data_IF_332588080257
#
_entry.id   IF_332588080257
#
_cell.length_a   1.000
_cell.length_b   1.000
_cell.length_c   1.000
_cell.angle_alpha   90.00
_cell.angle_beta   90.00
_cell.angle_gamma   90.00
#
_symmetry.space_group_name_H-M   'P 1'
#
loop_
_entity.id
_entity.type
_entity.pdbx_description
1 polymer ?
#
# COMPACT_ATOMS: atom_id res chain seq x y z
N UNK A 1 74.27 -3.56 1.47
CA UNK A 1 72.88 -2.77 2.09
C UNK A 1 71.68 -3.10 0.56
N UNK A 2 71.14 -3.69 0.89
CA UNK A 2 69.71 -4.02 0.01
C UNK A 2 68.67 -2.97 0.23
N UNK A 3 68.30 -1.94 -0.24
CA UNK A 3 66.91 -1.34 -0.11
C UNK A 3 65.52 -2.42 -0.69
N UNK A 4 64.98 -3.12 0.49
CA UNK A 4 63.73 -3.24 0.21
C UNK A 4 62.23 -1.76 -0.31
N UNK A 5 61.98 -1.75 -1.31
CA UNK A 5 61.22 -0.87 -1.88
C UNK A 5 59.90 -1.44 -1.54
N UNK A 6 59.07 -0.66 -0.50
CA UNK A 6 57.59 -1.39 -0.60
C UNK A 6 56.84 -0.93 -1.12
N UNK A 7 56.04 -1.38 -2.35
CA UNK A 7 54.89 -0.72 -3.05
C UNK A 7 53.58 -0.98 -2.17
N UNK A 8 53.26 0.10 -1.39
CA UNK A 8 51.72 0.26 -1.01
C UNK A 8 50.89 0.09 -1.85
N UNK A 9 49.81 -0.70 -2.74
CA UNK A 9 49.04 -1.00 -3.38
C UNK A 9 47.77 0.02 -2.46
N UNK A 10 47.81 1.08 -3.55
CA UNK A 10 46.21 1.85 -3.18
C UNK A 10 45.49 0.90 -3.83
N UNK A 11 44.12 0.48 -2.96
CA UNK A 11 43.13 -0.08 -3.30
C UNK A 11 42.25 1.27 -3.72
N UNK A 12 41.82 1.20 -4.94
CA UNK A 12 41.18 2.55 -5.03
C UNK A 12 39.47 1.32 -4.87
N UNK A 13 38.82 2.26 -4.01
CA UNK A 13 37.24 1.93 -3.58
C UNK A 13 36.81 2.65 -5.02
N UNK A 14 36.29 1.67 -5.90
CA UNK A 14 35.18 2.15 -7.33
C UNK A 14 33.91 2.71 -6.05
N UNK A 15 33.92 3.85 -6.17
CA UNK A 15 31.93 3.82 -6.09
C UNK A 15 31.59 3.86 -7.04
N UNK A 16 30.59 2.63 -6.22
CA UNK A 16 29.78 2.39 -7.46
C UNK A 16 28.34 3.50 -7.42
N UNK A 17 28.18 3.90 -8.53
CA UNK A 17 27.73 5.15 -8.72
C UNK A 17 25.87 4.48 -8.11
N UNK A 18 24.89 5.48 -7.65
CA UNK A 18 23.17 4.87 -7.74
C UNK A 18 22.56 4.56 -8.79
N UNK A 19 21.84 3.47 -8.73
CA UNK A 19 21.38 3.03 -9.78
C UNK A 19 19.99 4.53 -9.93
N UNK A 20 20.43 4.38 -11.84
CA UNK A 20 19.52 5.25 -12.42
C UNK A 20 17.93 5.39 -11.79
N UNK A 21 17.37 6.62 -11.76
CA UNK A 21 16.12 6.54 -11.61
C UNK A 21 15.57 6.95 -13.32
N UNK A 22 15.09 6.66 -14.23
CA UNK A 22 14.64 7.04 -15.19
C UNK A 22 13.32 7.68 -14.88
N UNK A 23 12.85 9.07 -16.05
CA UNK A 23 11.53 9.52 -15.89
C UNK A 23 11.11 10.04 -17.07
N UNK A 24 10.03 10.11 -17.26
CA UNK A 24 8.94 10.50 -18.20
C UNK A 24 8.00 11.57 -18.10
N UNK A 25 7.56 11.72 -18.86
CA UNK A 25 5.92 12.43 -18.93
C UNK A 25 5.07 11.57 -18.59
N UNK A 26 4.14 11.92 -18.27
CA UNK A 26 2.55 11.18 -17.88
C UNK A 26 1.46 11.47 -18.46
N UNK A 27 1.52 13.21 -18.49
CA UNK A 27 0.29 13.81 -18.55
C UNK A 27 0.65 15.11 -18.19
N UNK A 28 -1.15 15.33 -17.50
CA UNK A 28 -1.34 16.65 -16.74
C UNK A 28 -2.06 16.62 -15.90
N UNK A 29 -2.58 17.81 -14.86
CA UNK A 29 -3.56 17.22 -13.95
C UNK A 29 -3.11 18.82 -13.29
N UNK A 30 -4.42 19.24 -12.67
CA UNK A 30 -4.43 20.02 -12.17
C UNK A 30 -3.58 21.88 -12.64
N UNK A 31 -3.27 21.79 -13.98
CA UNK A 31 -2.41 22.90 -15.10
C UNK A 31 -0.92 22.39 -13.81
N UNK A 32 -0.79 20.96 -13.83
CA UNK A 32 0.72 20.66 -13.25
C UNK A 32 1.14 19.34 -14.20
N UNK A 33 2.38 19.35 -14.99
CA UNK A 33 2.61 17.95 -15.35
C UNK A 33 3.23 16.82 -14.64
N UNK A 34 2.55 16.10 -15.15
CA UNK A 34 2.87 14.73 -14.31
C UNK A 34 4.23 13.63 -15.09
N UNK A 35 4.58 13.19 -13.98
CA UNK A 35 5.66 12.46 -14.27
C UNK A 35 5.82 10.96 -13.77
N UNK A 36 6.93 10.85 -14.44
CA UNK A 36 6.47 8.45 -14.28
C UNK A 36 7.84 8.44 -13.90
N UNK A 37 8.38 8.03 -12.73
CA UNK A 37 9.84 7.52 -12.82
C UNK A 37 9.77 5.80 -12.67
N UNK A 38 10.80 5.32 -13.02
CA UNK A 38 10.92 4.32 -13.26
C UNK A 38 12.55 3.70 -12.35
N UNK A 39 12.01 2.92 -11.47
CA UNK A 39 13.29 2.73 -10.27
C UNK A 39 13.56 0.79 -10.92
N UNK A 40 15.06 0.95 -10.38
CA UNK A 40 14.93 -0.70 -10.85
C UNK A 40 16.37 -1.23 -9.82
N UNK A 41 15.76 -2.46 -9.44
CA UNK A 41 17.43 -3.14 -8.86
C UNK A 41 18.26 -4.18 -10.06
N UNK A 42 19.39 -4.06 -8.95
CA UNK A 42 20.67 -4.72 -10.34
C UNK A 42 20.21 -6.35 -10.30
N UNK A 43 19.11 -6.87 -9.69
CA UNK A 43 17.78 -8.31 -9.80
C UNK A 43 17.23 -8.06 -10.62
N UNK A 44 16.82 -6.88 -11.70
CA UNK A 44 15.85 -6.73 -12.47
C UNK A 44 14.26 -6.26 -11.89
N UNK A 45 14.13 -6.45 -10.54
CA UNK A 45 12.65 -5.58 -10.45
C UNK A 45 13.04 -4.46 -10.70
N UNK A 46 11.45 -4.03 -11.12
CA UNK A 46 11.24 -2.82 -12.03
C UNK A 46 9.97 -2.03 -11.48
N UNK A 47 9.83 -1.05 -10.92
CA UNK A 47 8.73 -0.33 -9.90
C UNK A 47 8.25 1.19 -11.34
N UNK A 48 7.13 1.31 -11.09
CA UNK A 48 7.21 2.39 -12.14
C UNK A 48 6.01 3.32 -10.71
N UNK A 49 6.59 4.45 -10.80
CA UNK A 49 5.65 5.65 -9.84
C UNK A 49 5.25 7.07 -10.61
N UNK A 50 3.93 7.36 -10.58
CA UNK A 50 3.46 8.79 -10.61
C UNK A 50 3.58 9.46 -9.74
N UNK A 51 3.50 10.53 -10.11
CA UNK A 51 3.71 11.96 -8.88
C UNK A 51 2.15 12.78 -9.12
N UNK A 52 1.34 12.03 -9.84
CA UNK A 52 -0.36 11.62 -9.84
C UNK A 52 -0.55 10.90 -8.50
N UNK A 53 -1.10 11.32 -7.18
CA UNK A 53 -1.46 10.09 -6.42
C UNK A 53 -0.83 9.66 -5.86
N UNK A 54 0.99 9.52 -5.78
CA UNK A 54 2.21 9.06 -5.59
C UNK A 54 1.74 7.23 -5.91
N UNK A 55 1.05 7.15 -7.32
CA UNK A 55 0.79 5.14 -7.73
C UNK A 55 1.53 5.00 -8.38
N UNK A 56 1.80 3.88 -7.49
CA UNK A 56 2.70 2.37 -8.05
C UNK A 56 1.58 2.12 -9.51
N UNK A 57 2.36 2.49 -10.72
CA UNK A 57 1.50 2.07 -11.92
C UNK A 57 2.28 0.63 -12.47
N UNK A 58 3.33 0.05 -12.36
CA UNK A 58 3.62 -1.23 -12.65
C UNK A 58 4.97 -1.63 -11.43
N UNK A 59 4.65 -3.11 -11.32
CA UNK A 59 5.86 -3.60 -10.86
C UNK A 59 6.32 -5.09 -11.10
N UNK A 60 7.55 -5.37 -11.59
CA UNK A 60 7.77 -5.80 -12.39
C UNK A 60 8.95 -7.14 -11.29
N UNK A 61 8.39 -8.69 -11.46
CA UNK A 61 9.16 -9.42 -10.87
C UNK A 61 9.37 -10.79 -11.06
N UNK A 62 10.39 -11.63 -11.29
CA UNK A 62 11.03 -12.30 -11.94
C UNK A 62 9.57 -13.18 -11.75
N UNK A 63 9.27 -15.02 -12.42
CA UNK A 63 8.71 -15.96 -11.89
C UNK A 63 9.93 -16.91 -11.70
N UNK A 64 9.29 -18.25 -11.23
CA UNK A 64 10.66 -19.57 -11.30
C UNK A 64 11.32 -19.66 -12.54
N UNK A 65 10.95 -19.42 -13.48
CA UNK A 65 11.61 -19.24 -14.74
C UNK A 65 12.71 -17.96 -15.22
N UNK A 66 12.67 -17.19 -14.33
CA UNK A 66 12.86 -16.20 -14.31
C UNK A 66 12.65 -14.85 -15.64
N UNK A 67 11.10 -15.18 -15.49
CA UNK A 67 10.25 -14.43 -16.22
C UNK A 67 9.98 -13.44 -16.11
N UNK A 68 9.93 -12.22 -16.70
CA UNK A 68 9.67 -10.73 -15.56
C UNK A 68 8.27 -10.58 -16.02
N UNK A 69 7.13 -10.43 -14.88
CA UNK A 69 5.86 -10.03 -14.81
C UNK A 69 5.55 -8.85 -14.06
N UNK A 70 4.50 -8.19 -14.69
CA UNK A 70 3.94 -6.81 -13.90
C UNK A 70 3.01 -7.48 -12.65
N UNK A 71 3.49 -7.65 -11.50
CA UNK A 71 2.34 -8.23 -10.52
C UNK A 71 1.15 -7.15 -10.05
N UNK A 72 1.12 -5.81 -10.35
CA UNK A 72 0.04 -5.08 -10.14
C UNK A 72 -0.69 -4.69 -11.11
N UNK A 73 -2.41 -4.18 -11.08
CA UNK A 73 -3.01 -3.59 -11.88
C UNK A 73 -2.89 -2.05 -11.55
N UNK A 74 -2.91 -1.39 -13.16
CA UNK A 74 -2.76 -0.02 -13.49
C UNK A 74 -3.06 0.41 -14.57
N UNK A 75 -2.92 1.94 -15.05
CA UNK A 75 -2.86 2.42 -15.94
C UNK A 75 -1.45 3.05 -16.77
N UNK A 76 -1.30 2.61 -18.02
CA UNK A 76 0.16 3.29 -18.34
C UNK A 76 -0.63 4.92 -18.91
N UNK A 77 -1.06 5.64 -18.59
CA UNK A 77 -1.71 7.07 -18.64
C UNK A 77 -2.30 7.85 -17.56
N UNK A 78 -2.26 8.93 -17.25
CA UNK A 78 -2.77 9.77 -15.93
C UNK A 78 -4.34 9.74 -16.18
N UNK A 79 -5.34 9.95 -17.67
CA UNK A 79 -6.27 9.96 -17.04
C UNK A 79 -7.36 9.17 -16.69
N UNK A 80 -6.92 7.92 -16.97
CA UNK A 80 -7.20 6.56 -16.15
C UNK A 80 -7.69 7.07 -14.40
N UNK A 81 -6.34 7.60 -13.95
CA UNK A 81 -6.00 7.54 -12.42
C UNK A 81 -6.62 9.24 -12.40
N UNK A 82 -6.98 9.65 -13.05
CA UNK A 82 -8.01 11.07 -12.27
C UNK A 82 -9.67 10.61 -12.66
N UNK A 83 -9.87 9.77 -13.60
CA UNK A 83 -11.41 9.55 -13.94
C UNK A 83 -12.11 8.01 -12.63
N UNK A 84 -11.03 7.31 -12.10
CA UNK A 84 -11.56 6.33 -11.49
C UNK A 84 -11.56 6.93 -10.42
N UNK A 85 -13.01 5.78 -9.52
CA UNK A 85 -13.20 6.02 -8.16
C UNK A 85 -12.79 4.85 -7.40
N UNK A 86 -11.64 3.70 -7.97
CA UNK A 86 -10.81 2.82 -7.33
C UNK A 86 -8.98 3.41 -7.02
N UNK A 87 -8.78 2.72 -6.06
CA UNK A 87 -7.61 3.76 -6.01
C UNK A 87 -6.01 2.65 -6.10
N UNK A 88 -6.44 2.10 -7.60
CA UNK A 88 -4.87 1.57 -8.06
C UNK A 88 -3.61 2.43 -8.14
N UNK A 89 -3.21 1.38 -6.76
CA UNK A 89 -1.27 1.48 -6.43
C UNK A 89 -1.18 3.19 -5.80
N UNK A 90 -2.34 3.56 -5.35
CA UNK A 90 -1.77 4.71 -5.37
C UNK A 90 -1.41 5.24 -3.54
N UNK A 91 -1.22 6.32 -2.79
CA UNK A 91 -0.62 6.47 -1.66
C UNK A 91 -2.50 7.24 -1.02
N UNK A 92 -2.73 6.45 -0.20
CA UNK A 92 -3.81 7.08 0.91
C UNK A 92 -3.88 7.89 1.57
N UNK A 93 -4.76 8.82 2.28
CA UNK A 93 -4.82 9.38 2.98
C UNK A 93 -5.60 11.15 3.15
N UNK A 94 -6.18 11.61 4.12
CA UNK A 94 -5.27 11.42 5.33
C UNK A 94 -5.33 10.29 5.99
N UNK A 95 -6.86 9.59 5.93
CA UNK A 95 -7.16 8.47 6.75
C UNK A 95 -7.55 7.59 5.63
N UNK A 96 -6.66 6.66 5.59
CA UNK A 96 -7.23 5.22 5.04
C UNK A 96 -7.89 4.69 5.50
N UNK A 97 -8.76 3.62 4.54
CA UNK A 97 -10.31 2.89 5.36
C UNK A 97 -11.25 4.10 5.41
N UNK A 98 -12.30 3.92 5.96
CA UNK A 98 -13.69 4.53 6.58
C UNK A 98 -13.51 5.13 7.68
N UNK A 99 -14.34 6.15 7.71
CA UNK A 99 -14.56 7.13 8.96
C UNK A 99 -16.27 7.44 9.10
N UNK A 100 -17.08 6.39 10.07
CA UNK A 100 -17.84 6.45 10.09
C UNK A 100 -19.00 7.82 9.85
N UNK A 101 -20.08 8.13 8.82
CA UNK A 101 -20.92 9.09 9.10
C UNK A 101 -19.95 10.04 8.63
N UNK A 102 -17.99 9.80 8.10
CA UNK A 102 -17.26 11.02 7.89
C UNK A 102 -16.88 11.31 9.38
N UNK A 103 -17.47 11.40 10.14
CA UNK A 103 -17.42 12.21 11.65
C UNK A 103 -16.50 11.73 12.86
N UNK A 104 -15.78 12.40 13.47
CA UNK A 104 -14.85 11.99 14.44
C UNK A 104 -15.03 13.18 15.31
N UNK A 105 -14.57 12.85 16.54
CA UNK A 105 -14.44 14.07 18.09
C UNK A 105 -12.82 14.13 17.88
N UNK A 106 -12.08 15.19 18.15
CA UNK A 106 -10.89 15.30 18.76
C UNK A 106 -10.58 16.30 19.20
N UNK A 107 -10.29 16.24 20.59
CA UNK A 107 -9.99 17.67 21.38
C UNK A 107 -11.42 17.64 21.91
N UNK A 108 -12.39 17.29 21.79
CA UNK A 108 -14.10 18.08 22.27
C UNK A 108 -14.42 19.02 21.22
N UNK A 109 -14.00 18.89 19.58
CA UNK A 109 -13.77 19.08 18.64
C UNK A 109 -14.87 18.42 17.68
N UNK A 110 -15.73 18.46 17.17
CA UNK A 110 -16.79 17.49 15.95
C UNK A 110 -15.72 17.94 14.78
N UNK A 111 -15.52 17.04 13.88
CA UNK A 111 -14.89 17.64 12.76
C UNK A 111 -15.76 16.51 11.59
N UNK A 112 -15.79 17.33 10.35
CA UNK A 112 -16.83 16.43 9.64
C UNK A 112 -15.69 16.65 7.76
N UNK A 113 -16.03 14.94 7.47
CA UNK A 113 -14.94 14.87 6.14
C UNK A 113 -16.11 14.76 5.02
N UNK A 114 -15.95 14.97 3.88
CA UNK A 114 -16.54 14.68 2.77
C UNK A 114 -17.16 12.95 2.94
N UNK A 115 -18.41 12.89 2.89
CA UNK A 115 -19.14 11.58 2.59
C UNK A 115 -18.87 10.91 1.42
N UNK A 116 -18.19 10.15 0.48
CA UNK A 116 -17.72 9.36 -1.09
C UNK A 116 -18.05 7.79 -1.08
N UNK A 117 -18.73 7.43 0.31
CA UNK A 117 -18.89 5.82 0.03
C UNK A 117 -20.25 5.51 1.25
N UNK A 118 -21.39 5.23 0.63
CA UNK A 118 -22.58 4.67 1.41
C UNK A 118 -22.86 5.91 2.12
N UNK A 119 -22.27 6.83 2.67
CA UNK A 119 -23.01 7.61 4.05
C UNK A 119 -21.66 8.06 4.67
N UNK A 120 -20.38 7.26 4.14
CA UNK A 120 -19.37 7.18 5.02
C UNK A 120 -18.47 8.19 3.87
N UNK A 121 -17.19 8.75 5.31
CA UNK A 121 -16.21 8.88 4.27
C UNK A 121 -14.81 7.35 4.31
N UNK A 122 -14.30 7.57 3.12
CA UNK A 122 -13.48 6.64 2.77
C UNK A 122 -12.33 7.42 2.22
N UNK A 123 -11.08 6.91 2.58
CA UNK A 123 -9.54 7.18 1.45
C UNK A 123 -9.27 8.42 1.89
N UNK A 124 -9.75 9.30 2.94
CA UNK A 124 -9.75 10.45 2.81
C UNK A 124 -10.81 11.75 2.43
N UNK A 125 -11.86 11.40 1.92
CA UNK A 125 -13.11 11.88 1.12
C UNK A 125 -12.82 12.14 -0.11
N UNK A 126 -13.81 12.95 -0.61
CA UNK A 126 -14.05 13.31 -2.14
C UNK A 126 -12.36 13.48 -3.22
N UNK A 127 -11.96 13.63 -2.27
CA UNK A 127 -10.31 14.45 -3.14
C UNK A 127 -9.12 14.07 -1.83
N UNK A 128 -9.24 13.03 -1.94
CA UNK A 128 -7.53 12.33 -0.71
C UNK A 128 -6.25 12.53 -2.11
N UNK A 129 -5.38 11.86 -1.04
CA UNK A 129 -4.18 11.78 -1.26
C UNK A 129 -4.05 11.44 -2.82
N UNK A 130 -4.67 10.32 -3.16
CA UNK A 130 -4.48 9.46 -4.52
C UNK A 130 -5.02 10.56 -5.32
N UNK A 131 -5.23 11.65 -5.09
CA UNK A 131 -5.83 12.62 -6.30
C UNK A 131 -4.88 14.03 -6.10
N UNK A 132 -3.91 13.72 -5.56
CA UNK A 132 -2.90 15.25 -5.42
C UNK A 132 -1.95 14.83 -6.12
N UNK A 133 -0.95 15.99 -7.19
CA UNK A 133 0.08 16.16 -7.64
C UNK A 133 1.31 15.95 -6.43
N UNK A 134 2.22 15.21 -6.22
CA UNK A 134 3.07 15.37 -5.01
C UNK A 134 4.33 15.58 -5.85
N UNK A 135 5.21 16.49 -4.82
CA UNK A 135 6.64 16.71 -5.41
C UNK A 135 7.90 15.83 -4.99
N UNK A 136 8.54 15.82 -6.17
CA UNK A 136 9.56 14.37 -6.77
C UNK A 136 10.80 14.44 -6.75
N UNK A 137 11.46 13.47 -5.64
CA UNK A 137 13.11 14.13 -5.35
C UNK A 137 13.51 12.84 -5.46
N UNK A 138 14.54 12.34 -6.62
CA UNK A 138 15.60 11.24 -6.61
C UNK A 138 16.74 11.51 -5.46
N UNK A 139 16.35 10.54 -4.44
CA UNK A 139 17.48 10.91 -3.26
C UNK A 139 18.06 9.55 -2.99
N UNK A 140 18.15 8.86 -4.39
CA UNK A 140 18.81 7.25 -4.34
C UNK A 140 20.16 7.13 -3.68
N UNK A 141 20.76 5.99 -3.51
CA UNK A 141 22.11 5.79 -2.74
C UNK A 141 22.66 4.79 -3.89
N UNK A 142 24.18 4.55 -3.70
CA UNK A 142 24.39 3.42 -4.40
C UNK A 142 23.96 1.77 -3.77
N UNK A 143 23.43 1.59 -3.19
CA UNK A 143 23.02 0.35 -2.88
C UNK A 143 21.17 -0.07 -3.08
N UNK A 144 20.60 1.20 -3.36
CA UNK A 144 19.14 1.45 -3.66
C UNK A 144 18.73 2.77 -4.76
N UNK A 145 17.77 2.42 -5.63
CA UNK A 145 17.09 3.51 -6.02
C UNK A 145 16.20 3.75 -4.70
N UNK A 146 15.92 5.37 -4.92
CA UNK A 146 14.81 5.72 -3.81
C UNK A 146 14.22 7.20 -4.04
N UNK A 147 12.84 6.93 -4.43
CA UNK A 147 12.07 8.00 -5.14
C UNK A 147 11.31 8.47 -3.50
N UNK A 148 11.66 9.88 -3.50
CA UNK A 148 11.29 10.91 -2.33
C UNK A 148 10.12 11.61 -2.68
N UNK A 149 8.61 11.53 -2.54
CA UNK A 149 7.40 12.03 -2.75
C UNK A 149 7.61 13.34 -1.23
N UNK A 150 7.00 14.55 -1.87
CA UNK A 150 6.62 15.09 -0.47
C UNK A 150 5.18 15.78 -0.88
N UNK A 151 4.19 16.16 0.03
CA UNK A 151 2.68 16.77 0.03
C UNK A 151 2.90 17.41 1.15
N UNK A 152 2.34 18.84 1.03
CA UNK A 152 1.55 19.19 2.03
C UNK A 152 0.79 19.82 2.24
N UNK A 153 -0.12 19.18 2.97
CA UNK A 153 -1.48 18.69 2.73
C UNK A 153 -1.83 20.01 3.61
N UNK A 154 -2.95 21.00 3.86
CA UNK A 154 -2.97 22.46 4.21
C UNK A 154 -4.36 21.89 5.22
N UNK A 155 -4.71 23.00 6.37
CA UNK A 155 -5.30 23.15 7.31
C UNK A 155 -6.89 23.42 6.44
N UNK A 156 -7.56 22.06 6.93
CA UNK A 156 -9.15 22.32 7.09
C UNK A 156 -9.41 21.64 5.50
N UNK A 157 -8.11 20.70 4.69
CA UNK A 157 -8.44 19.94 3.61
C UNK A 157 -9.20 19.18 3.54
N UNK A 158 -10.51 18.83 3.08
CA UNK A 158 -11.34 17.32 3.51
C UNK A 158 -11.71 17.20 4.67
N UNK A 159 -11.61 18.77 5.78
CA UNK A 159 -12.54 18.98 6.94
C UNK A 159 -11.48 18.44 7.55
N UNK A 160 -9.93 17.97 7.42
CA UNK A 160 -9.03 17.76 8.57
C UNK A 160 -8.11 18.53 9.22
N UNK A 161 -7.99 18.67 10.29
CA UNK A 161 -7.39 19.96 11.06
C UNK A 161 -5.98 20.28 10.84
N UNK A 162 -5.16 20.85 10.67
CA UNK A 162 -4.04 20.93 10.97
C UNK A 162 -3.25 21.04 9.38
N UNK A 163 -1.88 21.40 9.29
CA UNK A 163 -1.37 22.14 7.95
C UNK A 163 -0.69 20.50 8.21
N UNK A 164 -0.61 18.99 7.08
CA UNK A 164 0.02 18.09 7.24
C UNK A 164 1.43 17.83 6.49
N UNK A 165 2.46 17.88 6.98
CA UNK A 165 3.70 17.75 6.27
C UNK A 165 4.04 16.15 5.32
N UNK A 166 3.83 16.03 4.30
CA UNK A 166 3.99 14.45 4.38
C UNK A 166 5.36 14.18 3.62
N UNK A 167 6.36 12.96 3.67
CA UNK A 167 7.23 12.85 2.89
C UNK A 167 6.62 11.13 2.82
N UNK A 168 7.04 10.67 1.45
CA UNK A 168 6.77 9.24 1.32
C UNK A 168 7.83 8.97 0.64
N UNK A 169 8.72 7.31 1.37
CA UNK A 169 10.09 6.97 0.36
C UNK A 169 9.73 5.91 0.23
N UNK A 170 9.56 5.86 -1.43
CA UNK A 170 9.76 4.58 -2.25
C UNK A 170 10.94 3.66 -2.56
N UNK A 171 11.53 2.87 -1.90
CA UNK A 171 12.72 2.25 -2.26
C UNK A 171 12.65 0.95 -3.00
N UNK A 172 13.67 0.55 -3.92
CA UNK A 172 13.58 -0.58 -4.73
C UNK A 172 14.88 -1.62 -3.90
N UNK A 173 14.47 -2.31 -3.32
CA UNK A 173 15.96 -3.06 -2.13
C UNK A 173 16.20 -4.12 -3.02
N UNK A 174 17.54 -4.15 -3.01
CA UNK A 174 18.62 -5.42 -3.54
C UNK A 174 17.75 -6.92 -3.59
N UNK A 175 17.23 -7.14 -2.64
CA UNK A 175 16.64 -8.42 -2.77
C UNK A 175 14.67 -8.66 -2.78
N UNK A 176 14.46 -7.77 -4.08
CA UNK A 176 13.44 -7.78 -5.14
C UNK A 176 12.40 -7.06 -3.67
N UNK A 177 12.66 -5.86 -2.95
CA UNK A 177 12.02 -5.42 -2.33
C UNK A 177 11.23 -4.24 -2.58
N UNK A 178 10.14 -3.67 -2.32
CA UNK A 178 9.45 -2.71 -2.50
C UNK A 178 9.09 -2.02 -1.30
N UNK A 179 9.72 -0.91 -0.79
CA UNK A 179 9.66 -0.27 0.83
C UNK A 179 9.39 1.08 0.28
N UNK A 180 8.22 1.16 1.33
CA UNK A 180 7.33 2.43 1.17
C UNK A 180 7.57 2.78 3.21
N UNK A 181 8.02 4.37 2.84
CA UNK A 181 8.30 5.23 4.33
C UNK A 181 7.81 5.54 4.07
N UNK A 182 6.95 6.21 5.06
CA UNK A 182 5.88 7.47 5.49
C UNK A 182 6.60 7.97 7.15
N UNK A 183 6.91 9.47 6.94
CA UNK A 183 6.85 10.44 7.73
C UNK A 183 5.89 11.52 7.40
N UNK A 184 5.49 12.05 8.54
CA UNK A 184 4.49 13.15 8.78
C UNK A 184 4.57 13.84 9.99
N UNK A 185 4.50 15.28 9.93
CA UNK A 185 4.22 16.32 11.00
C UNK A 185 2.97 16.84 10.89
N UNK A 186 2.76 17.80 12.03
CA UNK A 186 1.41 18.45 11.83
C UNK A 186 2.07 19.78 12.87
N UNK A 187 0.82 20.72 12.43
CA UNK A 187 0.75 21.82 13.42
C UNK A 187 0.16 22.07 14.19
N UNK A 188 -1.43 21.59 14.24
CA UNK A 188 -2.61 20.75 14.60
C UNK A 188 -2.82 19.60 15.27
N UNK A 189 -3.45 19.11 16.29
CA UNK A 189 -3.79 18.11 16.66
C UNK A 189 -4.87 17.20 15.41
N UNK A 190 -4.47 16.14 14.32
CA UNK A 190 -5.49 15.50 13.78
C UNK A 190 -5.14 13.81 13.99
N UNK A 191 -6.14 13.31 12.92
CA UNK A 191 -6.43 11.57 12.74
C UNK A 191 -5.16 11.37 11.54
N UNK A 192 -4.84 10.51 11.66
CA UNK A 192 -3.92 10.18 10.35
C UNK A 192 -3.55 8.50 10.62
N UNK A 193 -3.94 8.43 8.81
CA UNK A 193 -3.68 6.80 8.79
C UNK A 193 -3.31 6.61 7.15
N UNK A 194 -2.19 6.72 7.11
CA UNK A 194 -1.38 6.43 5.31
C UNK A 194 -1.08 4.79 5.06
N UNK A 195 -1.69 4.96 3.99
CA UNK A 195 -1.45 3.40 3.52
C UNK A 195 -0.91 3.34 1.93
N UNK A 196 -0.83 2.39 1.48
CA UNK A 196 -0.71 2.17 -0.07
C UNK A 196 -1.65 1.49 -1.01
N UNK A 197 -2.28 1.55 -2.11
CA UNK A 197 -3.64 0.76 -2.41
C UNK A 197 -3.14 -0.13 -3.39
N UNK A 198 -2.58 -0.79 -3.76
CA UNK A 198 -1.59 -1.32 -4.34
C UNK A 198 -2.67 -2.78 -5.01
N UNK A 199 -2.96 -2.95 -6.36
CA UNK A 199 -3.90 -4.27 -6.52
C UNK A 199 -2.94 -5.45 -7.15
N UNK A 200 -2.56 -6.34 -6.18
CA UNK A 200 -1.58 -7.33 -6.59
C UNK A 200 -2.42 -8.90 -7.49
N UNK A 201 -1.57 -9.16 -8.54
CA UNK A 201 -1.86 -10.25 -8.81
C UNK A 201 -0.78 -11.20 -9.03
N UNK A 202 -0.21 -12.00 -8.61
CA UNK A 202 1.29 -12.55 -8.65
C UNK A 202 1.06 -13.19 -9.82
N UNK A 203 0.11 -13.54 -10.12
CA UNK A 203 0.10 -14.53 -11.67
C UNK A 203 0.56 -13.74 -12.97
N UNK A 204 -0.09 -12.26 -12.84
CA UNK A 204 0.51 -11.14 -13.75
C UNK A 204 -0.82 -10.28 -14.00
N UNK A 205 -0.42 -9.00 -13.89
CA UNK A 205 -1.56 -8.07 -14.56
C UNK A 205 -2.27 -8.92 -15.82
N UNK A 206 -3.87 -8.89 -15.54
CA UNK A 206 -4.42 -9.58 -16.98
C UNK A 206 -4.58 -10.92 -16.64
N UNK A 207 -4.02 -11.80 -15.57
CA UNK A 207 -3.97 -13.41 -15.85
C UNK A 207 -5.27 -14.10 -15.11
N UNK A 208 -6.40 -13.17 -14.96
CA UNK A 208 -7.64 -13.63 -14.25
C UNK A 208 -7.77 -13.41 -12.62
N UNK A 209 -8.50 -14.39 -12.34
CA UNK A 209 -8.73 -14.19 -10.66
C UNK A 209 -7.75 -14.62 -9.83
N UNK A 210 -7.42 -13.91 -8.23
CA UNK A 210 -6.58 -14.72 -7.60
C UNK A 210 -6.93 -15.48 -6.81
N UNK A 211 -7.68 -16.05 -7.35
CA UNK A 211 -8.80 -16.91 -5.98
C UNK A 211 -7.56 -18.15 -5.30
N UNK A 212 -7.02 -18.74 -6.56
CA UNK A 212 -6.33 -19.75 -6.78
C UNK A 212 -4.95 -19.21 -5.94
N UNK A 213 -5.09 -18.12 -5.24
CA UNK A 213 -3.73 -18.06 -4.70
C UNK A 213 -3.72 -18.27 -3.27
N UNK A 214 -2.53 -18.74 -2.57
CA UNK A 214 -2.29 -19.01 -0.82
C UNK A 214 -2.30 -17.45 -0.13
N UNK A 215 -3.28 -17.71 0.87
CA UNK A 215 -3.11 -16.20 1.69
C UNK A 215 -2.72 -16.99 2.92
N UNK A 216 -1.55 -16.49 3.82
CA UNK A 216 -1.01 -16.59 4.95
C UNK A 216 -1.51 -15.46 5.69
N UNK A 217 -1.84 -14.84 6.65
CA UNK A 217 -1.81 -13.76 7.23
C UNK A 217 -1.59 -13.61 9.37
N UNK A 218 -0.83 -13.62 9.77
CA UNK A 218 0.02 -13.45 10.93
C UNK A 218 -0.92 -12.79 11.82
N UNK A 219 -2.73 -13.24 12.20
CA UNK A 219 -3.47 -12.80 12.90
C UNK A 219 -4.28 -13.42 13.41
N UNK A 220 -4.65 -13.08 14.62
CA UNK A 220 -5.17 -14.07 15.25
C UNK A 220 -6.99 -13.79 15.24
N UNK A 221 -7.41 -12.13 15.25
CA UNK A 221 -8.10 -11.47 15.01
C UNK A 221 -8.25 -10.91 13.96
N UNK A 222 -9.55 -10.32 14.03
CA UNK A 222 -10.22 -9.17 12.46
C UNK A 222 -11.36 -8.66 13.19
N UNK A 223 -11.22 -6.90 12.49
CA UNK A 223 -12.33 -6.30 13.45
C UNK A 223 -13.85 -6.59 12.05
N UNK A 224 -14.88 -7.19 12.88
CA UNK A 224 -16.12 -7.19 11.69
C UNK A 224 -16.16 -5.84 11.34
N UNK A 225 -17.46 -5.79 10.55
CA UNK A 225 -18.33 -4.58 9.65
C UNK A 225 -19.44 -4.28 9.96
N UNK A 226 -20.50 -3.54 9.94
CA UNK A 226 -21.66 -3.24 9.71
C UNK A 226 -21.64 -3.32 8.28
N UNK A 227 -23.19 -3.03 8.24
CA UNK A 227 -23.73 -2.74 6.67
C UNK A 227 -23.29 -1.55 5.80
N UNK A 228 -22.27 -0.83 6.35
CA UNK A 228 -21.90 0.10 5.95
C UNK A 228 -20.19 0.11 5.78
N UNK A 229 -19.68 -1.10 6.15
CA UNK A 229 -18.66 -1.50 6.43
C UNK A 229 -17.05 -1.03 7.19
N UNK A 230 -18.40 -0.09 8.48
CA UNK A 230 -17.73 0.48 9.11
C UNK A 230 -17.52 -0.63 10.61
N UNK A 231 -16.13 -0.51 10.94
CA UNK A 231 -16.38 -1.80 12.16
C UNK A 231 -17.02 -1.47 13.21
N UNK A 232 -17.42 -2.64 13.96
CA UNK A 232 -18.22 -3.00 15.25
C UNK A 232 -18.16 -2.16 16.32
N UNK A 233 -16.54 -2.06 16.20
CA UNK A 233 -15.59 -2.19 17.45
C UNK A 233 -15.31 -2.92 18.25
N UNK A 234 -16.08 -4.24 17.92
CA UNK A 234 -15.37 -5.75 18.51
C UNK A 234 -14.30 -6.12 17.97
N UNK A 235 -13.52 -6.94 17.91
CA UNK A 235 -12.39 -7.55 18.08
C UNK A 235 -12.37 -9.03 17.88
N UNK A 236 -12.85 -9.97 16.87
CA UNK A 236 -13.36 -10.86 17.09
C UNK A 236 -12.06 -11.92 16.56
N UNK A 237 -12.19 -13.58 17.52
CA UNK A 237 -10.93 -14.32 17.12
C UNK A 237 -11.66 -15.05 15.31
N UNK A 238 -10.11 -15.44 14.85
CA UNK A 238 -10.50 -15.68 13.55
C UNK A 238 -10.89 -17.36 13.25
N UNK A 239 -10.82 -17.81 14.42
CA UNK A 239 -10.22 -19.10 14.44
C UNK A 239 -12.09 -20.14 14.43
N UNK A 240 -11.65 -20.81 13.47
CA UNK A 240 -13.72 -21.59 12.77
C UNK A 240 -14.12 -20.62 12.09
N UNK A 241 -13.77 -19.48 11.84
CA UNK A 241 -14.60 -18.66 10.44
C UNK A 241 -13.39 -18.59 9.41
N UNK A 242 -14.30 -18.57 8.31
CA UNK A 242 -13.27 -18.08 7.05
C UNK A 242 -12.49 -17.00 6.85
N UNK A 243 -12.11 -16.67 8.19
CA UNK A 243 -11.19 -15.52 7.97
C UNK A 243 -9.53 -16.17 8.31
N UNK A 244 -9.48 -17.07 8.75
CA UNK A 244 -8.88 -18.21 9.50
C UNK A 244 -7.58 -18.39 8.76
N UNK A 245 -6.99 -16.99 8.13
CA UNK A 245 -5.60 -17.33 7.02
C UNK A 245 -4.55 -17.86 7.64
N UNK A 246 -4.35 -17.77 9.00
CA UNK A 246 -2.78 -18.44 10.34
C UNK A 246 -2.06 -19.32 9.67
N UNK A 247 -2.96 -20.75 9.02
CA UNK A 247 -2.17 -21.83 8.71
C UNK A 247 -2.00 -21.73 6.79
N UNK A 248 -1.85 -20.95 6.23
CA UNK A 248 -2.21 -20.86 4.94
C UNK A 248 -3.31 -21.25 3.94
N UNK A 249 -3.99 -20.47 3.14
CA UNK A 249 -5.03 -21.44 3.02
C UNK A 249 -5.34 -20.83 1.50
N UNK A 250 -5.87 -21.46 0.32
CA UNK A 250 -6.16 -20.99 -0.78
C UNK A 250 -7.58 -19.76 -0.72
N UNK A 251 -7.03 -18.50 -1.19
CA UNK A 251 -8.51 -17.22 -1.14
C UNK A 251 -9.50 -17.67 -1.69
N UNK A 252 -9.55 -18.65 -2.54
CA UNK A 252 -11.17 -19.17 -3.16
C UNK A 252 -11.93 -20.28 -2.17
N UNK A 253 -11.01 -20.72 -1.50
CA UNK A 253 -11.54 -21.57 -0.94
C UNK A 253 -12.97 -22.17 -0.11
N UNK A 254 -12.91 -20.33 0.84
CA UNK A 254 -13.94 -20.24 1.32
C UNK A 254 -14.70 -18.77 1.53
N UNK A 255 -14.29 -17.89 -0.09
CA UNK A 255 -14.73 -16.89 0.06
C UNK A 255 -16.23 -16.67 -0.56
N UNK A 256 -17.19 -18.11 -0.78
CA UNK A 256 -17.94 -17.93 -0.59
C UNK A 256 -18.57 -18.90 0.39
N UNK A 257 -18.27 -19.04 1.45
CA UNK A 257 -19.08 -19.99 2.67
C UNK A 257 -19.89 -19.36 3.17
N UNK A 258 -21.28 -19.31 3.55
CA UNK A 258 -22.46 -18.68 4.44
C UNK A 258 -21.92 -18.10 5.62
N UNK A 259 -21.54 -16.77 5.55
CA UNK A 259 -21.11 -16.13 6.65
C UNK A 259 -21.62 -14.36 6.33
N UNK A 260 -22.01 -13.61 7.38
CA UNK A 260 -22.41 -12.34 7.17
C UNK A 260 -21.63 -11.34 7.08
N UNK A 261 -20.05 -11.92 7.32
CA UNK A 261 -19.05 -10.86 6.77
C UNK A 261 -18.75 -10.62 6.03
N UNK A 262 -18.51 -12.06 4.89
CA UNK A 262 -18.49 -11.74 3.71
C UNK A 262 -19.58 -11.70 2.90
N UNK A 263 -21.17 -11.43 3.33
CA UNK A 263 -21.92 -11.39 2.19
C UNK A 263 -21.97 -9.48 2.40
N UNK A 264 -21.79 -8.79 3.64
CA UNK A 264 -20.96 -7.64 3.51
C UNK A 264 -19.80 -7.22 3.03
N UNK A 265 -18.98 -8.09 2.33
CA UNK A 265 -17.88 -7.62 1.74
C UNK A 265 -18.01 -7.99 0.83
N UNK A 266 -18.88 -8.92 0.17
CA UNK A 266 -19.07 -9.36 -1.11
C UNK A 266 -17.64 -10.05 -1.36
N UNK A 267 -16.89 -10.39 -0.01
CA UNK A 267 -16.07 -11.42 -0.08
C UNK A 267 -15.06 -10.81 0.75
N UNK A 268 -13.80 -11.17 0.93
CA UNK A 268 -12.52 -10.35 1.75
C UNK A 268 -12.78 -9.20 1.32
N UNK A 269 -12.93 -8.09 2.67
CA UNK A 269 -12.78 -6.59 2.81
C UNK A 269 -13.05 -6.39 4.24
N UNK A 270 -11.82 -6.93 4.83
CA UNK A 270 -11.69 -6.78 6.47
C UNK A 270 -10.37 -6.72 6.70
N UNK A 271 -10.00 -5.39 8.13
CA UNK A 271 -9.04 -5.71 8.76
C UNK A 271 -8.77 -7.07 9.74
N UNK A 272 -7.54 -7.32 9.44
CA UNK A 272 -6.71 -8.27 10.08
C UNK A 272 -5.99 -6.98 11.33
N UNK A 273 -6.21 -8.11 12.68
CA UNK A 273 -5.08 -7.55 13.47
C UNK A 273 -3.73 -8.05 13.52
N UNK A 274 -3.09 -7.47 13.32
CA UNK A 274 -1.65 -8.16 13.27
C UNK A 274 -1.44 -8.81 14.76
N UNK A 275 -0.59 -9.69 14.65
CA UNK A 275 0.13 -10.38 16.13
C UNK A 275 1.44 -9.58 16.87
N UNK A 276 1.99 -9.25 15.53
CA UNK A 276 3.40 -8.28 15.87
C UNK A 276 3.66 -7.21 15.59
N UNK A 277 2.66 -6.27 15.43
CA UNK A 277 2.66 -4.76 15.48
C UNK A 277 4.20 -4.49 16.06
N UNK A 278 4.77 -3.17 14.91
CA UNK A 278 6.24 -2.89 15.17
C UNK A 278 7.42 -3.72 14.11
N UNK A 279 6.84 -5.51 14.55
CA UNK A 279 8.42 -6.27 13.82
C UNK A 279 8.71 -6.22 12.34
N UNK A 280 9.35 -5.24 12.01
CA UNK A 280 9.97 -5.69 10.48
C UNK A 280 10.99 -6.49 10.52
N UNK A 281 11.00 -7.39 11.45
CA UNK A 281 12.09 -8.36 11.07
C UNK A 281 11.36 -10.14 10.73
N UNK A 282 9.76 -9.98 10.92
CA UNK A 282 9.63 -10.71 10.67
C UNK A 282 8.18 -10.61 9.05
N UNK A 283 7.89 -11.18 8.43
CA UNK A 283 6.55 -11.12 7.76
C UNK A 283 5.14 -11.36 8.40
N UNK A 284 4.06 -10.46 7.98
CA UNK A 284 2.54 -10.68 8.81
C UNK A 284 2.33 -11.20 8.01
N UNK A 285 2.16 -10.51 6.01
CA UNK A 285 1.15 -11.83 5.70
C UNK A 285 2.33 -12.13 4.77
N UNK A 286 1.94 -13.42 4.44
CA UNK A 286 2.51 -13.95 2.84
C UNK A 286 1.71 -14.32 1.59
N UNK A 287 1.43 -14.19 0.24
CA UNK A 287 0.81 -14.39 -0.68
C UNK A 287 1.56 -15.68 -1.90
N UNK A 288 1.09 -16.42 -1.94
CA UNK A 288 1.76 -17.77 -3.23
C UNK A 288 1.05 -17.69 -3.97
N UNK A 289 1.54 -17.65 -4.96
CA UNK A 289 0.77 -17.91 -6.55
C UNK A 289 1.33 -19.09 -6.86
N UNK A 290 0.94 -20.49 -6.95
CA UNK A 290 0.98 -21.68 -7.53
C UNK A 290 2.09 -21.94 -8.94
N UNK A 291 1.73 -21.57 -9.85
CA UNK A 291 1.90 -21.58 -11.34
C UNK A 291 3.45 -20.62 -11.41
N UNK A 292 3.50 -19.46 -11.75
CA UNK A 292 4.37 -19.09 -11.82
C UNK A 292 5.54 -19.04 -10.42
N UNK A 293 5.26 -19.79 -9.68
CA UNK A 293 6.10 -19.86 -7.84
C UNK A 293 6.29 -18.77 -7.39
N UNK A 294 5.24 -17.42 -7.51
CA UNK A 294 5.85 -15.95 -7.37
C UNK A 294 5.61 -16.09 -5.32
N UNK A 295 5.88 -15.65 -4.65
CA UNK A 295 6.00 -15.36 -3.57
C UNK A 295 5.86 -13.72 -3.19
N UNK A 296 4.85 -13.39 -2.52
CA UNK A 296 5.23 -11.96 -1.85
C UNK A 296 4.89 -11.55 -0.40
N UNK A 297 5.77 -11.64 0.31
CA UNK A 297 5.96 -11.60 1.02
C UNK A 297 5.50 -9.60 1.88
N UNK A 298 4.91 -9.53 2.83
CA UNK A 298 4.28 -8.16 3.83
C UNK A 298 4.84 -8.04 5.03
N UNK A 299 6.19 -7.20 5.08
CA UNK A 299 6.68 -6.66 6.25
C UNK A 299 6.19 -5.57 6.50
N UNK A 300 5.48 -4.90 8.02
CA UNK A 300 4.71 -3.83 8.53
C UNK A 300 4.64 -3.79 10.00
N UNK A 301 5.38 -2.05 10.16
CA UNK A 301 5.29 -1.79 11.76
C UNK A 301 3.54 -1.22 11.86
N UNK A 302 2.72 -1.40 10.75
CA UNK A 302 1.11 -1.17 11.18
C UNK A 302 0.54 -2.41 12.10
N UNK A 303 -0.26 -1.54 13.03
CA UNK A 303 -1.17 -2.21 13.43
C UNK A 303 -2.03 -3.71 12.68
N UNK A 304 -2.27 -3.27 11.85
CA UNK A 304 -3.54 -3.98 10.88
C UNK A 304 -3.37 -3.96 9.24
N UNK A 305 -3.90 -4.88 9.03
CA UNK A 305 -3.97 -4.91 7.30
C UNK A 305 -5.16 -5.18 6.82
N UNK A 306 -5.71 -4.21 5.74
CA UNK A 306 -6.95 -5.01 5.15
C UNK A 306 -6.43 -5.96 4.18
N UNK A 307 -7.28 -6.70 4.04
CA UNK A 307 -7.59 -7.40 3.02
C UNK A 307 -8.46 -7.51 1.97
N UNK A 308 -8.64 -7.43 1.02
CA UNK A 308 -9.52 -6.95 0.26
C UNK A 308 -9.42 -7.63 -1.42
N UNK A 309 -10.25 -8.36 -1.94
CA UNK A 309 -10.22 -9.35 -3.15
C UNK A 309 -10.40 -8.70 -3.95
N UNK A 310 -10.56 -7.35 -4.95
CA UNK A 310 -10.81 -6.57 -5.89
C UNK A 310 -12.45 -7.41 -6.18
N UNK A 311 -13.27 -7.20 -5.09
CA UNK A 311 -15.04 -7.82 -5.28
C UNK A 311 -15.86 -6.59 -6.00
N UNK A 312 -15.50 -5.24 -6.28
CA UNK A 312 -15.95 -4.07 -6.46
C UNK A 312 -15.27 -3.85 -8.19
N UNK A 313 -14.58 -4.71 -8.23
CA UNK A 313 -13.96 -4.62 -9.73
C UNK A 313 -14.89 -5.53 -10.53
N UNK A 314 -15.48 -4.57 -11.64
CA UNK A 314 -16.19 -5.05 -12.55
C UNK A 314 -16.42 -5.11 -13.91
N UNK A 315 -15.10 -5.03 -14.90
CA UNK A 315 -14.73 -5.18 -16.31
C UNK A 315 -14.77 -3.83 -17.09
N UNK A 316 -15.12 -3.01 -16.31
CA UNK A 316 -15.22 -1.50 -17.26
C UNK A 316 -13.77 -0.60 -17.33
N UNK A 317 -13.07 -1.24 -16.82
CA UNK A 317 -11.72 -0.06 -16.44
C UNK A 317 -11.23 -1.00 -17.75
N UNK A 318 -9.96 -0.48 -18.33
CA UNK A 318 -9.28 -0.90 -19.29
C UNK A 318 -7.65 -0.22 -18.70
N UNK A 319 -6.74 -1.23 -18.02
CA UNK A 319 -5.77 -1.11 -17.99
C UNK A 319 -4.52 -2.09 -18.72
N UNK A 320 -3.27 -1.89 -18.19
CA UNK A 320 -2.17 -2.94 -18.46
C UNK A 320 -2.94 -4.16 -18.15
N UNK A 321 -2.52 -5.40 -19.28
CA UNK A 321 -3.14 -6.62 -19.07
C UNK A 321 -4.75 -6.66 -19.41
N UNK A 322 -5.34 -5.44 -19.74
CA UNK A 322 -6.58 -5.50 -20.59
C UNK A 322 -7.45 -5.14 -19.46
N UNK A 323 -8.99 -5.42 -19.55
CA UNK A 323 -10.60 -5.37 -18.73
C UNK A 323 -9.59 -5.39 -16.98
N UNK A 324 -10.03 -4.89 -16.21
CA UNK A 324 -9.53 -5.72 -14.71
C UNK A 324 -11.24 -5.89 -14.18
N UNK A 325 -11.54 -7.04 -14.15
CA UNK A 325 -12.36 -8.01 -13.80
C UNK A 325 -12.63 -8.22 -12.35
N UNK A 326 -13.62 -9.00 -11.69
CA UNK A 326 -14.36 -9.12 -10.64
C UNK A 326 -13.36 -10.62 -9.90
N UNK A 327 -12.55 -9.87 -8.52
CA UNK A 327 -11.47 -10.69 -7.78
C UNK A 327 -10.18 -11.06 -8.91
N UNK A 328 -10.05 -10.10 -9.69
CA UNK A 328 -8.80 -10.27 -10.25
C UNK A 328 -7.78 -9.50 -9.74
N UNK A 329 -7.55 -9.21 -8.76
CA UNK A 329 -6.76 -8.72 -7.70
C UNK A 329 -7.11 -8.79 -6.24
N UNK A 330 -5.87 -8.70 -5.61
CA UNK A 330 -6.28 -8.49 -4.44
C UNK A 330 -5.30 -7.43 -3.54
N UNK A 331 -5.96 -6.76 -2.65
CA UNK A 331 -4.80 -5.66 -2.20
C UNK A 331 -4.85 -5.88 -0.49
N UNK A 332 -3.60 -5.43 0.00
CA UNK A 332 -2.73 -5.34 1.34
C UNK A 332 -2.31 -4.41 1.88
N UNK A 333 -3.61 -3.46 2.51
CA UNK A 333 -3.07 -1.82 3.31
C UNK A 333 -3.06 -2.19 4.11
N UNK A 334 -1.34 -2.03 4.98
CA UNK A 334 -0.98 -2.05 6.14
C UNK A 334 -1.34 -0.83 6.81
N UNK A 335 -2.13 -0.88 7.83
CA UNK A 335 -2.75 0.85 8.45
C UNK A 335 -3.22 0.41 10.02
N UNK A 336 -3.34 1.38 10.35
CA UNK A 336 -4.28 1.63 11.21
C UNK A 336 -5.80 1.28 11.26
N UNK A 337 -6.42 0.71 12.36
CA UNK A 337 -7.77 0.31 12.17
C UNK A 337 -8.67 1.38 11.75
N UNK A 338 -9.83 0.73 10.51
CA UNK A 338 -10.91 1.95 10.04
C UNK A 338 -11.25 2.30 11.38
N UNK A 339 -11.79 3.51 10.98
CA UNK A 339 -12.46 4.09 12.02
C UNK A 339 -12.31 4.33 13.40
N UNK A 340 -10.86 3.92 13.24
CA UNK A 340 -10.38 4.05 14.93
C UNK A 340 -10.77 5.32 15.90
N UNK A 341 -10.84 6.74 15.16
CA UNK A 341 -11.45 7.50 15.96
C UNK A 341 -12.30 7.74 16.88
N UNK A 342 -13.13 6.78 16.27
CA UNK A 342 -14.56 6.81 16.32
C UNK A 342 -14.56 5.19 17.57
N UNK A 343 -13.32 4.60 17.87
CA UNK A 343 -13.15 3.51 18.94
C UNK A 343 -12.13 3.46 19.56
N UNK A 344 -12.47 3.97 20.84
CA UNK A 344 -11.29 4.06 22.16
C UNK A 344 -10.51 2.60 22.48
N UNK A 345 -10.83 2.10 22.01
CA UNK A 345 -10.47 -0.05 22.36
C UNK A 345 -9.43 0.02 21.16
N UNK A 346 -9.79 1.07 19.80
CA UNK A 346 -8.61 0.44 18.47
C UNK A 346 -7.48 1.46 19.11
N UNK A 347 -6.06 1.06 18.00
CA UNK A 347 -5.02 1.68 18.35
C UNK A 347 -5.39 3.71 17.86
N UNK A 348 -4.79 4.45 18.67
CA UNK A 348 -4.50 5.35 18.37
C UNK A 348 -4.19 5.89 16.95
N UNK A 349 -5.02 6.94 16.23
CA UNK A 349 -4.56 7.57 15.21
C UNK A 349 -4.65 8.79 15.02
N UNK A 350 -4.38 9.46 16.30
CA UNK A 350 -4.19 10.67 16.48
C UNK A 350 -2.14 11.34 16.63
N UNK A 351 -2.52 12.40 15.59
CA UNK A 351 -0.84 12.56 15.28
C UNK A 351 -1.24 14.15 16.22
N UNK A 352 0.32 14.36 16.66
CA UNK A 352 0.23 16.01 17.46
C UNK A 352 1.02 16.49 17.29
N UNK A 353 0.78 17.62 17.52
CA UNK A 353 2.38 18.75 17.00
C UNK A 353 3.42 18.65 17.87
N UNK A 354 4.66 18.41 17.77
CA UNK A 354 5.74 18.06 18.14
C UNK A 354 5.92 16.17 17.97
N UNK A 355 5.39 15.55 17.46
CA UNK A 355 5.34 14.46 17.25
C UNK A 355 5.59 14.20 15.82
N UNK A 356 6.66 12.99 15.08
CA UNK A 356 6.37 12.48 14.06
C UNK A 356 5.74 11.37 13.93
N UNK A 357 4.91 11.37 12.80
CA UNK A 357 3.98 10.12 12.20
C UNK A 357 4.92 9.06 11.41
N UNK A 358 5.91 7.52 11.89
CA UNK A 358 6.82 7.13 10.88
C UNK A 358 5.87 5.83 10.54
N UNK A 359 5.93 5.25 9.87
CA UNK A 359 5.47 4.19 9.34
C UNK A 359 5.85 3.55 8.04
N UNK A 360 6.32 1.78 7.90
CA UNK A 360 6.82 1.65 7.03
C UNK A 360 6.11 -0.27 7.10
N UNK A 361 6.22 -0.06 5.54
CA UNK A 361 5.65 -1.50 4.88
C UNK A 361 6.78 -1.58 3.73
N UNK A 362 7.25 -2.91 3.37
CA UNK A 362 7.96 -3.87 2.91
C UNK A 362 7.01 -4.98 1.63
N UNK A 363 6.82 -4.93 0.43
CA UNK A 363 6.83 -5.65 -0.24
C UNK A 363 7.68 -6.35 -0.81
N UNK A 364 8.23 -7.85 -0.17
CA UNK A 364 9.45 -8.42 -0.78
C UNK A 364 9.02 -9.99 -1.94
N UNK A 365 9.39 -9.49 -2.37
CA UNK A 365 9.31 -10.92 -3.54
C UNK A 365 10.30 -11.85 -3.87
N UNK A 366 9.81 -13.21 -3.82
CA UNK A 366 10.41 -14.22 -4.21
C UNK A 366 10.08 -15.58 -4.66
N UNK A 367 10.68 -16.30 -5.51
CA UNK A 367 9.86 -17.70 -6.03
C UNK A 367 10.42 -18.89 -5.31
N UNK A 368 9.30 -19.69 -5.03
CA UNK A 368 9.27 -21.21 -4.43
C UNK A 368 9.79 -22.17 -6.33
N UNK A 369 10.39 -23.02 -5.78
CA UNK A 369 10.74 -23.90 -6.77
C UNK A 369 9.52 -25.03 -7.48
#
# INVERSE_FOLDING_TARGET
MKQIISLVALAAMSLTAAPPIEQRAFGEADGKPIVLYTLRNKAGMEVTITTYGGAVTSLKVPDRNKTMGDVVLGFDQVGPYQATTSYFGALIGRYGNRIGKGKFQLDGQVYQIPVNDGGNALHGGTIGFNKRVWDAKDVSTPEAAVLELHYLSPDGEMGFPGNLDVTVRYTVEAKNGLKIEYNATTDKPTVLNLTNHSYFNLAGAGSGSVLKHRLTIRAEHVTPVDSGLIPTGVVQAVEGTPFDFRHGNVIGSRINDKNDQLTLGKGYDHNFVLDAPGNLTQWAVKVEEPNTGRVMEVYTDQPGVQFYTGNFLDGSMQGVGGAFKYREALCLETQHFPDSPNHANFPSAVLRPGETFHSVTIYRFKTEE
#
